data_IF_161911795399
#
_entry.id   IF_161911795399
#
_cell.length_a   1.000
_cell.length_b   1.000
_cell.length_c   1.000
_cell.angle_alpha   90.00
_cell.angle_beta   90.00
_cell.angle_gamma   90.00
#
_symmetry.space_group_name_H-M   'P 1'
#
loop_
_entity.id
_entity.type
_entity.pdbx_description
1 polymer ?
#
# COMPACT_ATOMS: atom_id res chain seq x y z
N UNK A 1 1.41 -11.49 -19.87
CA UNK A 1 1.09 -11.87 -18.55
C UNK A 1 1.76 -10.51 -17.96
N UNK A 2 0.65 -10.03 -16.87
CA UNK A 2 -0.71 -9.61 -16.64
C UNK A 2 -1.24 -8.50 -15.95
N UNK A 3 -1.73 -8.37 -16.96
CA UNK A 3 -1.84 -6.32 -16.83
C UNK A 3 -2.74 -6.65 -15.46
N UNK A 4 -3.83 -7.76 -15.99
CA UNK A 4 -5.01 -8.09 -14.97
C UNK A 4 -5.07 -7.83 -13.23
N UNK A 5 -3.66 -9.18 -13.10
CA UNK A 5 -3.08 -8.57 -11.75
C UNK A 5 -3.13 -7.34 -10.80
N UNK A 6 -3.25 -6.49 -11.86
CA UNK A 6 -2.75 -4.80 -11.53
C UNK A 6 -3.80 -3.66 -11.64
N UNK A 7 -4.66 -4.16 -12.21
CA UNK A 7 -6.40 -3.48 -12.32
C UNK A 7 -6.72 -3.28 -11.31
N UNK A 8 -6.91 -4.28 -10.39
CA UNK A 8 -7.84 -4.63 -8.89
C UNK A 8 -6.58 -3.84 -7.77
N UNK A 9 -5.44 -3.86 -7.85
CA UNK A 9 -4.44 -3.59 -6.77
C UNK A 9 -3.29 -2.24 -7.50
N UNK A 10 -3.71 -0.83 -7.49
CA UNK A 10 -2.66 0.20 -7.89
C UNK A 10 -2.47 0.93 -7.11
N UNK A 11 -1.44 1.06 -6.28
CA UNK A 11 -0.71 2.21 -5.29
C UNK A 11 0.21 3.49 -6.22
N UNK A 12 -0.09 4.27 -6.25
CA UNK A 12 0.89 5.39 -6.67
C UNK A 12 1.02 6.30 -5.65
N UNK A 13 2.49 6.79 -5.20
CA UNK A 13 2.94 7.11 -3.92
C UNK A 13 4.05 8.50 -4.44
N UNK A 14 3.60 9.61 -4.51
CA UNK A 14 5.05 10.58 -4.35
C UNK A 14 5.43 11.14 -3.09
N UNK A 15 6.65 11.20 -2.65
CA UNK A 15 7.73 11.56 -1.76
C UNK A 15 8.92 11.74 -1.79
N UNK A 16 9.37 12.41 -0.68
CA UNK A 16 10.90 12.00 -0.35
C UNK A 16 11.62 10.68 0.14
N UNK A 17 12.36 10.30 -0.06
CA UNK A 17 13.24 8.95 0.52
C UNK A 17 13.33 9.62 1.59
N UNK A 18 13.43 9.19 2.93
CA UNK A 18 13.92 9.30 4.01
C UNK A 18 14.66 8.31 5.32
N UNK A 19 15.00 7.24 3.75
CA UNK A 19 16.00 6.12 4.94
C UNK A 19 17.09 5.86 3.67
N UNK A 20 17.76 4.64 3.94
CA UNK A 20 18.74 3.80 3.09
C UNK A 20 18.12 2.50 2.69
N UNK A 21 18.43 2.12 2.08
CA UNK A 21 17.55 0.56 1.55
C UNK A 21 18.49 -0.51 2.59
N UNK A 22 17.51 -1.02 3.41
CA UNK A 22 17.78 -2.42 3.71
C UNK A 22 17.39 -3.11 2.80
N UNK A 23 18.24 -4.78 2.78
CA UNK A 23 17.83 -6.05 2.32
C UNK A 23 17.05 -6.35 2.98
N UNK A 24 16.07 -6.84 2.09
CA UNK A 24 14.95 -7.68 2.79
C UNK A 24 15.27 -9.44 2.36
N UNK A 25 14.83 -9.40 0.67
CA UNK A 25 15.10 -11.09 0.71
C UNK A 25 15.18 -10.90 -0.97
N UNK A 26 15.62 -12.31 -1.58
CA UNK A 26 16.02 -12.54 -2.60
C UNK A 26 15.05 -13.41 -3.83
N UNK A 27 15.20 -13.16 -4.47
CA UNK A 27 14.11 -14.22 -4.99
C UNK A 27 14.54 -14.17 -6.83
N UNK A 28 14.90 -15.79 -7.05
CA UNK A 28 16.03 -16.09 -7.80
C UNK A 28 17.07 -15.06 -8.51
N UNK A 29 17.52 -15.15 -7.53
CA UNK A 29 18.74 -14.34 -7.66
C UNK A 29 18.89 -12.90 -8.10
N UNK A 30 17.58 -12.23 -7.59
CA UNK A 30 16.90 -10.44 -7.59
C UNK A 30 16.90 -10.13 -5.74
N UNK A 31 17.70 -8.95 -5.63
CA UNK A 31 17.56 -8.65 -4.01
C UNK A 31 16.17 -7.85 -4.40
N UNK A 32 15.78 -7.86 -3.35
CA UNK A 32 14.50 -6.21 -2.90
C UNK A 32 15.21 -5.88 -1.15
N UNK A 33 14.40 -4.44 -1.72
CA UNK A 33 15.05 -3.94 -0.24
C UNK A 33 13.97 -3.23 -0.15
N UNK A 34 13.95 -2.94 1.35
CA UNK A 34 12.86 -1.73 1.63
C UNK A 34 13.79 -0.45 2.03
N UNK A 35 12.86 0.79 1.63
CA UNK A 35 13.40 1.79 2.05
C UNK A 35 11.91 3.12 2.59
N UNK A 36 12.32 4.02 3.26
CA UNK A 36 10.40 4.70 3.59
C UNK A 36 10.51 6.33 2.60
N UNK A 37 9.45 5.80 2.43
CA UNK A 37 8.99 7.46 1.80
C UNK A 37 8.51 8.11 2.37
N UNK A 38 8.48 9.52 2.86
CA UNK A 38 7.85 10.54 3.64
C UNK A 38 6.83 11.14 2.53
N UNK A 39 5.50 10.72 2.84
CA UNK A 39 4.29 11.42 1.80
C UNK A 39 3.68 12.59 2.58
N UNK A 40 3.60 13.57 1.73
CA UNK A 40 2.76 14.35 2.29
C UNK A 40 1.76 14.67 2.02
N UNK A 41 0.52 14.68 3.36
CA UNK A 41 -1.20 14.95 3.27
C UNK A 41 -1.16 16.50 2.87
N UNK A 42 -2.29 16.60 2.25
CA UNK A 42 -3.24 17.75 2.70
C UNK A 42 -3.21 18.89 3.91
N UNK A 43 -3.30 18.12 4.49
CA UNK A 43 -2.53 18.67 6.20
C UNK A 43 -1.57 18.79 6.56
N UNK A 44 -1.02 19.44 6.96
CA UNK A 44 0.82 19.75 7.29
C UNK A 44 1.57 18.30 8.33
N UNK A 45 0.95 17.69 8.48
CA UNK A 45 1.15 16.46 8.60
C UNK A 45 1.39 15.30 7.31
N UNK A 46 2.44 14.44 7.68
CA UNK A 46 3.22 13.47 6.39
C UNK A 46 2.96 11.77 7.08
N UNK A 47 2.97 11.51 6.21
CA UNK A 47 3.29 9.46 6.85
C UNK A 47 4.69 8.92 5.86
N UNK A 48 4.95 7.97 6.66
CA UNK A 48 6.19 7.38 6.11
C UNK A 48 5.66 6.33 5.56
N UNK A 49 6.06 5.29 4.77
CA UNK A 49 5.35 4.68 3.60
C UNK A 49 6.65 4.00 3.47
N UNK A 50 6.34 2.41 4.35
CA UNK A 50 7.41 1.60 3.47
C UNK A 50 6.69 1.00 1.84
N UNK A 51 8.04 1.13 1.48
CA UNK A 51 8.38 0.34 -0.25
C UNK A 51 9.17 -0.98 -0.05
N UNK A 52 8.95 -1.77 -0.83
CA UNK A 52 9.49 -2.82 -1.10
C UNK A 52 9.81 -2.35 -2.94
N UNK A 53 10.93 -2.21 -2.84
CA UNK A 53 11.77 -2.18 -4.37
C UNK A 53 12.61 -3.38 -4.77
N UNK A 54 12.37 -3.32 -6.27
CA UNK A 54 14.04 -4.36 -6.77
C UNK A 54 15.06 -3.49 -7.14
N UNK A 55 16.47 -4.65 -6.67
CA UNK A 55 18.05 -3.94 -7.03
C UNK A 55 17.63 -3.58 -8.59
N UNK A 56 16.70 -4.14 -9.38
CA UNK A 56 16.36 -3.82 -10.71
C UNK A 56 16.28 -2.23 -11.19
N UNK A 57 15.58 -1.53 -10.41
CA UNK A 57 14.29 -0.63 -10.39
C UNK A 57 15.29 0.38 -10.35
N UNK A 58 16.27 0.63 -9.04
CA UNK A 58 17.33 1.42 -8.57
C UNK A 58 18.40 1.06 -8.26
N UNK A 59 19.57 1.86 -8.00
CA UNK A 59 20.69 1.59 -7.48
C UNK A 59 20.68 1.43 -6.38
N UNK A 60 20.80 0.49 -5.57
CA UNK A 60 20.35 0.56 -4.46
C UNK A 60 22.31 0.47 -3.57
N UNK A 61 23.29 0.65 -3.78
CA UNK A 61 24.31 1.31 -3.64
C UNK A 61 24.29 2.88 -3.27
N UNK A 62 23.54 3.52 -3.57
CA UNK A 62 23.58 5.00 -3.72
C UNK A 62 22.30 5.53 -2.86
N UNK A 63 22.73 6.79 -2.49
CA UNK A 63 22.22 6.95 -1.45
C UNK A 63 21.04 8.37 -2.34
N UNK A 64 19.92 7.81 -2.04
CA UNK A 64 18.65 8.90 -2.86
C UNK A 64 18.07 9.89 -1.75
N UNK A 65 18.72 9.69 0.22
CA UNK A 65 17.78 10.53 0.74
C UNK A 65 17.50 11.92 0.59
N UNK A 66 16.37 12.39 0.79
CA UNK A 66 16.35 13.98 0.30
C UNK A 66 15.73 14.13 -1.38
N UNK A 67 15.65 12.98 -2.02
CA UNK A 67 15.22 12.85 -3.26
C UNK A 67 13.73 12.77 -3.25
N UNK A 68 13.07 13.14 -4.42
CA UNK A 68 11.63 13.10 -4.33
C UNK A 68 11.82 12.05 -5.21
N UNK A 69 10.84 11.10 -5.04
CA UNK A 69 10.52 10.23 -6.31
C UNK A 69 8.70 9.90 -6.29
N UNK A 70 8.31 9.33 -7.25
CA UNK A 70 7.09 8.99 -7.33
C UNK A 70 7.21 7.29 -7.67
N UNK A 71 6.77 6.79 -6.92
CA UNK A 71 6.69 5.02 -6.91
C UNK A 71 5.21 4.91 -7.31
N UNK A 72 5.21 3.84 -8.75
CA UNK A 72 3.61 3.20 -8.36
C UNK A 72 4.15 1.25 -8.45
N UNK A 73 3.00 0.60 -8.14
CA UNK A 73 2.92 -0.56 -7.40
C UNK A 73 1.11 -0.81 -7.35
N UNK A 74 1.59 -2.06 -6.33
CA UNK A 74 0.31 -2.80 -5.68
C UNK A 74 0.80 -2.81 -4.13
N UNK A 75 -0.44 -2.75 -3.32
CA UNK A 75 -0.04 -2.97 -1.98
C UNK A 75 -0.35 -4.15 -1.64
N UNK A 76 1.02 -4.32 -0.83
CA UNK A 76 0.76 -6.03 0.00
C UNK A 76 1.04 -6.14 1.31
N UNK A 77 1.26 -6.91 1.95
CA UNK A 77 0.98 -7.17 3.17
C UNK A 77 1.54 -8.76 3.42
N UNK A 78 2.18 -8.73 4.78
CA UNK A 78 3.08 -9.63 4.95
C UNK A 78 3.23 -9.93 6.50
N UNK A 79 3.18 -11.29 7.08
CA UNK A 79 2.93 -10.88 8.58
C UNK A 79 4.64 -11.41 8.89
N UNK A 80 5.13 -10.53 9.79
CA UNK A 80 6.40 -10.46 10.21
C UNK A 80 6.50 -10.91 11.99
N UNK A 81 6.92 -12.09 11.97
CA UNK A 81 7.52 -12.75 13.61
C UNK A 81 8.38 -12.14 13.74
N UNK A 82 7.70 -11.29 14.80
CA UNK A 82 8.39 -10.83 16.11
C UNK A 82 8.26 -12.15 17.79
N UNK A 83 9.01 -12.50 17.40
CA UNK A 83 9.00 -13.62 18.92
C UNK A 83 8.09 -14.14 18.79
N UNK A 84 6.99 -13.74 19.96
CA UNK A 84 5.53 -14.44 19.86
C UNK A 84 4.40 -13.82 19.02
N UNK A 85 4.47 -12.96 18.86
CA UNK A 85 4.00 -11.83 18.30
C UNK A 85 3.85 -12.11 16.58
N UNK A 86 2.90 -11.96 15.94
CA UNK A 86 3.06 -11.88 14.87
C UNK A 86 2.04 -10.48 14.27
N UNK A 87 2.94 -9.71 13.67
CA UNK A 87 2.58 -8.23 13.56
C UNK A 87 2.68 -8.13 11.62
N UNK A 88 1.37 -8.00 10.89
CA UNK A 88 0.57 -7.44 9.92
C UNK A 88 1.65 -6.41 9.50
N UNK A 89 2.73 -6.60 8.38
CA UNK A 89 3.24 -5.11 7.90
C UNK A 89 2.70 -5.05 6.47
N UNK A 90 2.23 -3.79 6.40
CA UNK A 90 1.86 -3.30 5.04
C UNK A 90 3.22 -2.53 4.26
N UNK A 91 3.03 -2.79 3.14
CA UNK A 91 3.86 -2.40 2.07
C UNK A 91 3.64 -1.92 0.68
N UNK A 92 4.31 -1.36 0.10
CA UNK A 92 3.95 -0.96 -1.43
C UNK A 92 4.60 -1.58 -2.42
N UNK A 93 4.84 -3.00 -2.71
CA UNK A 93 5.45 -3.28 -3.77
C UNK A 93 5.36 -2.69 -4.75
N UNK A 94 7.02 -2.09 -5.21
CA UNK A 94 6.83 -1.03 -6.30
C UNK A 94 7.28 -1.76 -8.16
N UNK A 95 6.77 -1.52 -9.06
CA UNK A 95 6.92 -1.75 -10.03
C UNK A 95 7.82 -0.55 -11.17
N UNK A 96 7.43 0.48 -10.81
CA UNK A 96 8.19 1.69 -11.43
C UNK A 96 8.68 2.66 -10.41
N UNK A 97 9.54 2.93 -10.78
CA UNK A 97 9.97 4.55 -10.16
C UNK A 97 10.37 5.55 -11.28
N UNK A 98 10.10 6.82 -10.93
CA UNK A 98 10.25 7.78 -11.17
C UNK A 98 11.31 9.39 -10.38
N UNK A 99 12.15 9.30 -10.57
CA UNK A 99 12.36 10.56 -9.79
C UNK A 99 11.65 12.28 -10.52
N UNK A 100 11.61 12.62 -9.61
CA UNK A 100 10.95 14.40 -9.52
C UNK A 100 12.03 15.21 -8.99
N UNK A 101 12.03 16.44 -9.64
CA UNK A 101 12.05 17.56 -9.04
C UNK A 101 11.14 17.81 -8.41
N UNK A 102 11.00 18.86 -7.83
CA UNK A 102 9.69 19.48 -6.57
C UNK A 102 8.95 19.03 -6.64
N UNK A 103 8.13 18.56 -6.10
CA UNK A 103 6.43 17.87 -6.28
C UNK A 103 5.44 19.12 -5.05
N UNK A 104 4.56 19.55 -5.76
CA UNK A 104 3.82 20.50 -4.89
C UNK A 104 2.35 20.35 -4.95
N UNK A 105 1.82 19.48 -5.61
CA UNK A 105 0.45 19.05 -5.80
C UNK A 105 0.25 17.84 -5.04
N UNK A 106 0.14 18.58 -3.29
CA UNK A 106 0.00 17.06 -3.01
C UNK A 106 -1.67 16.56 -2.79
N UNK A 107 -2.43 16.55 -3.72
CA UNK A 107 -3.85 15.85 -3.65
C UNK A 107 -3.75 15.03 -4.35
N UNK A 108 -2.78 15.08 -5.07
CA UNK A 108 -2.12 13.04 -5.63
C UNK A 108 -0.88 12.56 -5.05
N UNK A 109 -0.43 12.90 -4.19
CA UNK A 109 0.53 11.88 -3.01
C UNK A 109 0.54 10.61 -3.16
N UNK A 110 -0.73 10.38 -2.82
CA UNK A 110 -1.18 9.00 -2.28
C UNK A 110 -2.46 8.61 -2.86
N UNK A 111 -2.27 7.89 -3.83
CA UNK A 111 -3.69 7.33 -4.47
C UNK A 111 -3.58 5.65 -4.58
N UNK A 112 -4.76 5.44 -3.86
CA UNK A 112 -4.84 3.85 -4.12
C UNK A 112 -6.03 3.23 -4.87
N UNK A 113 -5.79 2.39 -5.74
CA UNK A 113 -7.15 2.08 -5.98
C UNK A 113 -7.26 0.21 -5.57
N UNK A 114 -7.89 -0.06 -5.30
CA UNK A 114 -8.23 -1.69 -4.61
C UNK A 114 -9.96 -2.32 -4.95
N UNK A 115 -9.77 -3.02 -6.14
CA UNK A 115 -10.88 -3.76 -6.43
C UNK A 115 -11.16 -5.37 -5.70
N UNK A 116 -12.19 -5.92 -4.80
CA UNK A 116 -12.07 -6.90 -4.14
C UNK A 116 -13.23 -7.08 -3.47
N UNK A 117 -12.85 -8.32 -2.39
CA UNK A 117 -13.58 -8.79 -1.68
C UNK A 117 -13.88 -8.38 -0.09
N UNK A 118 -15.29 -7.70 0.75
CA UNK A 118 -14.83 -7.79 2.08
C UNK A 118 -15.33 -8.84 2.60
N UNK A 119 -13.70 -9.47 3.56
CA UNK A 119 -13.59 -10.97 4.07
C UNK A 119 -14.69 -11.06 5.16
N UNK A 120 -14.86 -9.86 5.97
CA UNK A 120 -15.74 -10.03 6.92
C UNK A 120 -16.43 -8.87 7.59
N UNK A 121 -17.56 -8.64 8.32
CA UNK A 121 -18.32 -7.51 8.56
C UNK A 121 -17.40 -6.53 9.27
N UNK A 122 -17.58 -5.61 8.71
CA UNK A 122 -16.82 -3.96 8.95
C UNK A 122 -17.22 -3.57 10.74
N UNK A 123 -16.17 -3.95 11.61
CA UNK A 123 -16.20 -2.81 12.97
C UNK A 123 -16.29 -1.09 12.72
N UNK A 124 -17.36 -1.05 12.72
CA UNK A 124 -17.61 -0.03 13.32
C UNK A 124 -16.68 1.24 14.80
N UNK A 125 -16.19 2.14 15.34
CA UNK A 125 -15.70 2.75 16.06
C UNK A 125 -16.38 4.27 15.91
N UNK A 126 -16.24 4.83 17.16
CA UNK A 126 -15.96 6.25 16.90
C UNK A 126 -14.82 6.70 17.65
N UNK A 127 -14.33 7.95 17.22
CA UNK A 127 -12.67 7.94 17.88
C UNK A 127 -13.20 9.11 19.02
N UNK A 128 -12.49 9.39 20.18
CA UNK A 128 -12.52 10.41 21.64
C UNK A 128 -12.80 11.51 20.71
N UNK A 129 -12.37 11.79 19.97
CA UNK A 129 -12.84 13.34 19.17
C UNK A 129 -13.89 13.14 18.15
N UNK A 130 -14.71 12.56 18.19
CA UNK A 130 -16.11 12.11 17.50
C UNK A 130 -16.00 11.85 15.92
N UNK A 131 -14.80 11.29 15.40
CA UNK A 131 -14.37 10.80 13.87
C UNK A 131 -15.02 9.27 13.90
N UNK A 132 -16.18 8.91 12.58
CA UNK A 132 -16.20 8.01 12.37
C UNK A 132 -15.62 7.54 12.06
N UNK A 133 -15.39 6.11 12.21
CA UNK A 133 -14.38 5.09 11.50
C UNK A 133 -14.97 3.80 11.34
N UNK A 134 -14.68 2.82 9.82
CA UNK A 134 -14.92 1.84 9.70
C UNK A 134 -13.78 0.92 9.67
N UNK A 135 -13.53 -0.43 10.37
CA UNK A 135 -12.16 -0.99 10.03
C UNK A 135 -12.68 -2.13 9.45
N UNK A 136 -12.04 -2.34 8.04
CA UNK A 136 -12.30 -3.08 6.86
C UNK A 136 -11.40 -3.86 6.78
N UNK A 137 -11.69 -5.49 6.22
CA UNK A 137 -10.94 -7.13 6.25
C UNK A 137 -11.56 -6.95 4.64
N UNK A 138 -10.29 -6.02 3.65
CA UNK A 138 -10.67 -6.70 2.38
C UNK A 138 -9.59 -7.90 1.84
N UNK A 139 -9.91 -8.28 0.77
CA UNK A 139 -9.25 -9.13 0.04
C UNK A 139 -9.06 -9.02 -1.65
N UNK A 140 -8.31 -8.78 -2.25
CA UNK A 140 -8.04 -8.84 -3.63
C UNK A 140 -7.44 -10.27 -4.02
N UNK A 141 -7.15 -10.48 -5.48
CA UNK A 141 -6.87 -11.84 -5.21
C UNK A 141 -5.33 -12.50 -4.29
N UNK A 142 -4.69 -11.27 -4.59
CA UNK A 142 -3.19 -11.30 -3.77
C UNK A 142 -3.09 -10.80 -2.75
N UNK A 143 -3.80 -10.17 -1.78
CA UNK A 143 -3.61 -9.33 -0.89
C UNK A 143 -4.46 -9.28 0.17
N UNK A 144 -4.64 -9.11 1.46
CA UNK A 144 -5.12 -8.85 2.53
C UNK A 144 -5.28 -7.38 3.24
N UNK A 145 -6.29 -6.89 2.90
CA UNK A 145 -6.15 -5.29 3.55
C UNK A 145 -7.27 -5.17 4.99
N UNK A 146 -6.64 -4.87 6.00
CA UNK A 146 -7.01 -4.46 7.32
C UNK A 146 -7.15 -3.48 7.55
N UNK A 147 -7.28 -1.98 6.77
CA UNK A 147 -8.12 -0.72 7.12
C UNK A 147 -8.19 -0.16 6.19
N UNK A 148 -9.78 0.52 6.51
CA UNK A 148 -10.10 2.05 5.92
C UNK A 148 -10.25 2.98 6.19
N UNK A 149 -9.80 4.37 6.14
CA UNK A 149 -10.58 5.01 6.96
C UNK A 149 -11.45 6.04 6.38
N UNK A 150 -12.70 6.46 6.86
CA UNK A 150 -13.74 7.25 6.22
C UNK A 150 -13.64 8.25 5.51
N UNK A 151 -13.65 8.05 4.48
CA UNK A 151 -13.31 9.33 3.02
C UNK A 151 -13.54 8.75 1.71
N UNK A 152 -13.20 7.47 1.37
CA UNK A 152 -13.19 6.69 -0.06
C UNK A 152 -14.82 6.41 0.02
N UNK A 153 -14.82 7.00 -0.70
CA UNK A 153 -16.80 6.99 -1.35
C UNK A 153 -17.13 5.94 -1.74
N UNK A 154 -18.59 5.48 -0.79
CA UNK A 154 -18.72 3.57 -0.86
C UNK A 154 -19.11 3.58 -2.47
N UNK A 155 -18.80 3.00 -3.13
CA UNK A 155 -19.21 2.28 -4.06
C UNK A 155 -20.19 1.23 -3.98
N UNK A 156 -21.33 1.48 -4.22
CA UNK A 156 -22.22 0.04 -4.16
C UNK A 156 -21.78 -1.31 -4.54
N UNK A 157 -21.39 -1.99 -3.59
CA UNK A 157 -21.03 -3.58 -3.84
C UNK A 157 -22.51 -4.68 -3.43
N UNK A 158 -22.92 -4.53 -4.60
CA UNK A 158 -24.33 -5.48 -5.10
C UNK A 158 -23.59 -7.18 -4.53
N UNK A 159 -24.64 -7.64 -3.79
CA UNK A 159 -24.40 -9.16 -3.11
C UNK A 159 -24.48 -9.72 -4.20
N UNK A 160 -23.93 -10.30 -5.43
CA UNK A 160 -24.20 -11.33 -6.25
C UNK A 160 -24.15 -12.48 -5.49
N UNK A 161 -25.51 -13.08 -5.42
CA UNK A 161 -26.29 -13.79 -5.72
C UNK A 161 -24.80 -15.35 -4.95
N UNK A 162 -25.57 -15.87 -3.63
CA UNK A 162 -24.93 -17.10 -3.81
C UNK A 162 -26.19 -17.86 -4.37
N UNK A 163 -25.80 -18.97 -5.40
CA UNK A 163 -25.82 -19.99 -6.35
C UNK A 163 -26.20 -20.93 -5.32
N UNK A 164 -27.52 -21.24 -4.56
CA UNK A 164 -28.01 -22.34 -3.89
C UNK A 164 -27.84 -24.01 -4.93
N UNK A 165 -26.99 -24.77 -4.54
CA UNK A 165 -27.38 -25.59 -5.47
C UNK A 165 -27.42 -26.99 -4.20
N UNK A 166 -29.19 -27.14 -3.98
CA UNK A 166 -29.34 -28.05 -3.52
C UNK A 166 -29.60 -29.51 -4.17
N UNK A 167 -29.52 -30.49 -3.20
CA UNK A 167 -29.64 -31.68 -3.57
C UNK A 167 -28.49 -32.68 -3.57
#
# INVERSE_FOLDING_TARGET
MTEKGMENNKVTVIGTIVSGFTFSHAVFGEGFYLVDLLVNRLSEQADTIPLMISERLIDVTKDYRGCTMEASGQFRSYNRHEGTKNRLVLSVFVREVRFMEEFTDYTKTNQIFLDGYICKEPVYRKTPLGREIADLLGRTENLTISRASPGAGTRDMHPDSASEQGS
#
